data_IF_765345777464
#
_entry.id   IF_765345777464
#
_cell.length_a   1.000
_cell.length_b   1.000
_cell.length_c   1.000
_cell.angle_alpha   90.00
_cell.angle_beta   90.00
_cell.angle_gamma   90.00
#
_symmetry.space_group_name_H-M   'P 1'
#
loop_
_entity.id
_entity.type
_entity.pdbx_description
1 polymer ?
#
# COMPACT_ATOMS: atom_id res chain seq x y z
N UNK A 1 9.63 31.76 13.89
CA UNK A 1 9.41 30.33 13.63
C UNK A 1 7.90 29.56 13.49
N UNK A 2 7.21 29.75 12.43
CA UNK A 2 6.15 29.81 12.25
C UNK A 2 6.09 28.27 11.68
N UNK A 3 5.12 26.73 12.19
CA UNK A 3 5.73 25.98 11.41
C UNK A 3 4.38 25.60 10.31
N UNK A 4 4.65 26.42 9.33
CA UNK A 4 2.64 26.27 8.49
C UNK A 4 2.72 24.40 8.06
N UNK A 5 1.17 23.99 8.93
CA UNK A 5 0.80 22.62 8.43
C UNK A 5 0.81 22.68 6.93
N UNK A 6 1.13 21.75 6.01
CA UNK A 6 0.97 21.14 4.63
C UNK A 6 0.62 19.59 4.65
N UNK A 7 -0.88 19.47 5.41
CA UNK A 7 -1.15 17.92 4.93
C UNK A 7 -2.16 17.94 3.70
N UNK A 8 -2.00 17.03 3.17
CA UNK A 8 -3.70 16.98 1.58
C UNK A 8 -3.36 17.83 0.78
N UNK A 9 -2.57 17.04 -0.27
CA UNK A 9 -2.34 16.81 -1.68
C UNK A 9 -2.18 15.87 -2.47
N UNK A 10 -2.53 14.86 -2.23
CA UNK A 10 -2.26 14.08 -3.49
C UNK A 10 -3.84 12.66 -3.53
N UNK A 11 -4.82 13.26 -3.89
CA UNK A 11 -5.77 12.68 -4.78
C UNK A 11 -6.33 13.51 -5.79
N UNK A 12 -5.65 12.81 -6.86
CA UNK A 12 -6.27 13.31 -8.23
C UNK A 12 -5.54 13.01 -9.32
N UNK A 13 -5.49 11.30 -9.43
CA UNK A 13 -4.60 10.97 -10.65
C UNK A 13 -5.25 9.76 -10.79
N UNK A 14 -6.67 9.22 -10.71
CA UNK A 14 -7.38 8.04 -11.54
C UNK A 14 -8.65 8.50 -11.52
N UNK A 15 -9.60 9.52 -12.03
CA UNK A 15 -10.80 10.13 -12.83
C UNK A 15 -11.00 10.21 -13.77
N UNK A 16 -10.32 9.39 -14.97
CA UNK A 16 -10.54 9.12 -16.28
C UNK A 16 -10.50 7.68 -16.64
N UNK A 17 -11.88 7.18 -16.70
CA UNK A 17 -12.73 6.41 -17.91
C UNK A 17 -13.93 6.00 -17.38
N UNK A 18 -14.99 6.68 -18.27
CA UNK A 18 -16.22 6.13 -18.71
C UNK A 18 -17.44 5.80 -17.71
N UNK A 19 -18.16 7.19 -17.90
CA UNK A 19 -19.46 7.22 -17.95
C UNK A 19 -19.84 6.18 -19.22
N UNK A 20 -20.76 5.28 -18.94
CA UNK A 20 -22.00 5.02 -19.66
C UNK A 20 -22.77 3.69 -19.61
N UNK A 21 -23.79 4.19 -18.44
CA UNK A 21 -24.60 3.71 -18.75
C UNK A 21 -26.38 3.54 -17.64
N UNK A 22 -27.17 4.13 -17.76
CA UNK A 22 -28.26 4.56 -17.13
C UNK A 22 -28.72 3.55 -16.55
N UNK A 23 -29.68 3.16 -15.52
CA UNK A 23 -30.64 2.11 -15.24
C UNK A 23 -31.68 2.91 -13.73
N UNK A 24 -32.65 3.31 -14.03
CA UNK A 24 -33.66 4.23 -12.81
C UNK A 24 -34.13 3.29 -12.47
N UNK A 25 -33.85 2.98 -10.77
CA UNK A 25 -34.93 2.35 -10.17
C UNK A 25 -34.77 3.07 -9.08
N UNK A 26 -35.17 4.36 -8.19
CA UNK A 26 -35.77 4.76 -6.84
C UNK A 26 -36.66 4.02 -6.33
N UNK A 27 -36.38 3.22 -5.13
CA UNK A 27 -37.11 4.06 -3.84
C UNK A 27 -36.41 4.69 -2.65
N UNK A 28 -37.03 5.51 -2.02
CA UNK A 28 -38.16 5.72 -0.49
C UNK A 28 -36.92 5.89 0.31
N UNK A 29 -36.63 7.01 1.02
CA UNK A 29 -37.53 7.69 1.95
C UNK A 29 -37.51 6.88 3.43
N UNK A 30 -36.64 7.22 4.32
CA UNK A 30 -37.16 7.41 5.57
C UNK A 30 -35.73 7.63 6.52
N UNK A 31 -35.49 8.21 7.61
CA UNK A 31 -35.20 8.09 8.80
C UNK A 31 -34.90 9.51 9.25
N UNK A 32 -35.94 9.98 10.22
CA UNK A 32 -35.78 10.96 11.82
C UNK A 32 -34.53 11.49 11.55
N UNK A 33 -34.34 12.62 11.94
CA UNK A 33 -33.18 13.77 12.74
C UNK A 33 -33.18 13.39 14.50
N UNK A 34 -32.00 13.76 14.83
CA UNK A 34 -31.73 13.68 15.89
C UNK A 34 -30.79 14.92 16.58
N UNK A 35 -31.46 15.90 16.90
CA UNK A 35 -30.75 17.09 17.31
C UNK A 35 -30.18 16.49 18.85
N UNK A 36 -28.55 16.87 18.30
CA UNK A 36 -27.87 16.91 19.55
C UNK A 36 -26.97 18.68 19.08
N UNK A 37 -27.17 19.27 20.07
CA UNK A 37 -26.90 20.61 20.43
C UNK A 37 -25.07 20.29 20.64
N UNK A 38 -24.43 20.88 20.28
CA UNK A 38 -22.93 21.14 20.88
C UNK A 38 -22.48 22.44 20.79
N UNK A 39 -22.75 23.03 22.10
CA UNK A 39 -22.01 24.49 22.71
C UNK A 39 -20.74 24.31 22.34
N UNK A 40 -20.57 25.57 21.35
CA UNK A 40 -19.33 25.92 20.92
C UNK A 40 -18.61 27.13 22.00
N UNK A 41 -17.33 27.29 22.98
CA UNK A 41 -16.65 27.89 23.46
C UNK A 41 -15.44 28.27 22.63
N UNK A 42 -15.58 29.17 22.32
CA UNK A 42 -14.56 30.08 21.96
C UNK A 42 -13.53 30.73 22.86
N UNK A 43 -12.36 30.15 22.76
CA UNK A 43 -11.05 31.30 23.37
C UNK A 43 -10.41 32.16 22.42
N UNK A 44 -10.64 33.10 22.07
CA UNK A 44 -9.95 33.82 21.18
C UNK A 44 -8.50 34.70 22.56
N UNK A 45 -7.40 33.79 21.91
CA UNK A 45 -6.18 34.37 21.96
C UNK A 45 -5.16 35.20 20.86
N UNK A 46 -5.43 36.47 21.10
CA UNK A 46 -4.66 37.44 20.23
C UNK A 46 -3.48 37.55 21.21
N UNK A 47 -2.40 36.81 20.00
CA UNK A 47 -0.94 37.04 20.35
C UNK A 47 -0.33 37.47 19.56
N UNK A 48 0.55 39.25 19.59
CA UNK A 48 0.96 39.77 18.14
C UNK A 48 1.76 40.00 18.50
N UNK A 49 2.90 40.05 17.21
CA UNK A 49 4.29 41.00 16.95
C UNK A 49 5.31 39.72 16.85
N UNK A 50 5.97 39.66 15.72
CA UNK A 50 7.79 40.23 15.22
C UNK A 50 7.63 40.68 13.83
N UNK A 51 7.63 41.96 13.54
CA UNK A 51 8.37 42.33 12.04
C UNK A 51 9.68 42.04 12.73
N UNK A 52 10.76 41.66 11.71
CA UNK A 52 12.20 42.23 11.42
C UNK A 52 12.55 41.66 10.13
N UNK A 53 13.84 41.94 9.79
CA UNK A 53 13.71 42.34 8.10
C UNK A 53 14.62 41.81 7.70
N UNK A 54 14.28 42.15 6.00
CA UNK A 54 15.64 42.30 5.13
C UNK A 54 17.09 41.37 6.05
N UNK A 55 17.84 40.31 5.02
CA UNK A 55 19.04 39.93 5.28
C UNK A 55 19.49 38.86 4.49
N UNK A 56 19.88 38.69 2.74
CA UNK A 56 20.36 38.34 1.82
C UNK A 56 20.70 36.77 1.49
N UNK A 57 21.24 36.04 1.20
CA UNK A 57 21.76 36.62 0.05
C UNK A 57 21.80 36.02 -1.78
N UNK A 58 22.28 36.34 -2.66
CA UNK A 58 21.71 35.89 -3.96
C UNK A 58 22.01 34.61 -4.47
N UNK A 59 21.14 33.98 -5.38
CA UNK A 59 21.48 33.71 -6.10
C UNK A 59 22.69 33.02 -7.03
N UNK A 60 23.17 31.99 -6.92
CA UNK A 60 24.43 31.14 -7.79
C UNK A 60 24.86 30.68 -8.22
N UNK A 61 23.39 30.63 -9.35
CA UNK A 61 23.79 29.87 -10.86
C UNK A 61 24.41 28.46 -11.06
N UNK A 62 24.08 28.04 -9.90
CA UNK A 62 24.62 26.38 -10.29
C UNK A 62 22.91 25.90 -10.82
N UNK A 63 23.84 25.39 -12.57
CA UNK A 63 22.99 24.07 -13.32
C UNK A 63 23.23 22.86 -12.58
N UNK A 64 22.08 22.64 -12.11
CA UNK A 64 21.60 21.39 -11.11
C UNK A 64 20.17 21.37 -12.45
N UNK A 65 20.35 20.33 -13.09
CA UNK A 65 18.90 19.88 -13.21
C UNK A 65 18.04 18.71 -12.57
N UNK A 66 18.09 18.76 -11.77
CA UNK A 66 17.35 17.88 -11.04
C UNK A 66 17.21 18.40 -9.56
N UNK A 67 15.42 19.06 -9.51
CA UNK A 67 15.05 19.66 -8.02
C UNK A 67 14.76 18.95 -7.41
N UNK A 68 15.28 18.78 -6.54
CA UNK A 68 14.89 17.89 -5.14
C UNK A 68 14.30 18.44 -4.26
N UNK A 69 12.88 18.31 -4.75
CA UNK A 69 12.01 19.10 -3.73
C UNK A 69 12.02 18.20 -2.47
N UNK A 70 11.86 19.63 -1.02
CA UNK A 70 12.02 19.09 0.48
C UNK A 70 11.22 17.66 0.76
N UNK A 71 10.82 16.95 -0.11
CA UNK A 71 9.73 15.61 0.17
C UNK A 71 10.80 14.44 -0.55
N UNK A 72 11.63 14.61 -1.16
CA UNK A 72 12.67 13.51 -1.73
C UNK A 72 11.71 12.87 -2.93
N UNK A 73 10.62 13.45 -3.13
CA UNK A 73 10.35 13.35 -4.60
C UNK A 73 10.85 13.63 -5.95
N UNK A 74 10.81 12.81 -6.72
CA UNK A 74 11.45 12.80 -7.77
C UNK A 74 10.80 12.98 -8.89
N UNK A 75 11.12 14.17 -9.61
CA UNK A 75 10.37 15.07 -10.11
C UNK A 75 11.03 15.22 -11.80
N UNK A 76 10.09 15.03 -13.21
CA UNK A 76 10.89 15.29 -14.57
C UNK A 76 11.05 16.68 -15.03
N UNK A 77 11.56 16.86 -15.94
CA UNK A 77 12.03 18.61 -16.23
C UNK A 77 10.73 19.23 -16.58
N UNK A 78 9.27 18.53 -16.35
CA UNK A 78 8.34 19.14 -16.35
C UNK A 78 7.44 19.51 -15.06
N UNK A 79 8.30 18.84 -14.09
CA UNK A 79 7.71 18.77 -12.62
C UNK A 79 6.76 17.71 -12.48
N UNK A 80 6.71 17.12 -13.12
CA UNK A 80 5.78 15.82 -12.85
C UNK A 80 6.63 14.89 -11.93
N UNK A 81 5.78 14.40 -11.05
CA UNK A 81 6.02 13.42 -10.03
C UNK A 81 6.33 11.92 -10.86
N UNK A 82 7.92 11.26 -10.58
CA UNK A 82 8.26 9.82 -11.53
C UNK A 82 8.82 9.32 -10.95
N UNK A 83 8.88 9.23 -9.30
CA UNK A 83 9.10 8.76 -8.61
C UNK A 83 9.44 9.20 -7.18
N UNK A 84 9.64 8.07 -6.27
CA UNK A 84 9.78 8.90 -5.00
C UNK A 84 10.78 8.19 -3.93
N UNK A 85 11.41 8.58 -2.70
CA UNK A 85 12.00 8.06 -1.99
C UNK A 85 11.23 7.05 -0.72
N UNK A 86 11.98 6.12 -1.18
CA UNK A 86 11.19 4.85 -0.07
C UNK A 86 12.23 4.47 0.70
N UNK A 87 12.39 3.79 2.00
CA UNK A 87 13.66 3.18 2.93
C UNK A 87 13.97 4.15 3.23
N UNK A 88 15.31 4.14 3.10
CA UNK A 88 16.40 4.35 3.80
C UNK A 88 17.09 5.55 2.66
N UNK A 89 16.47 5.74 1.77
CA UNK A 89 17.00 7.01 0.75
C UNK A 89 16.84 6.04 -0.24
N UNK A 90 16.42 5.17 -0.76
CA UNK A 90 16.10 4.71 -2.10
C UNK A 90 15.29 5.52 -3.00
N UNK A 91 15.71 5.81 -4.29
CA UNK A 91 14.99 6.55 -5.03
C UNK A 91 14.76 5.59 -6.08
N UNK A 92 13.35 5.58 -6.16
CA UNK A 92 12.87 4.75 -6.90
C UNK A 92 11.40 5.41 -8.30
N UNK A 93 11.97 4.60 -9.22
CA UNK A 93 11.20 5.47 -10.61
C UNK A 93 9.75 4.56 -10.95
N UNK A 94 8.95 5.60 -11.08
CA UNK A 94 7.46 4.90 -11.44
C UNK A 94 7.50 4.32 -13.15
N UNK A 95 6.86 3.01 -13.59
CA UNK A 95 6.94 2.74 -15.07
C UNK A 95 5.63 3.50 -15.27
N UNK A 96 5.07 4.38 -15.54
CA UNK A 96 4.21 4.98 -15.69
C UNK A 96 3.78 4.71 -17.51
N UNK A 97 4.63 4.01 -17.96
CA UNK A 97 4.21 4.06 -19.85
C UNK A 97 3.65 2.07 -19.33
N UNK A 98 4.13 1.43 -18.52
CA UNK A 98 3.46 -0.12 -17.88
C UNK A 98 2.17 0.62 -17.58
N UNK A 99 1.99 1.24 -17.02
CA UNK A 99 0.84 1.80 -16.12
C UNK A 99 -0.28 2.12 -17.19
N UNK A 100 0.37 2.69 -18.11
CA UNK A 100 -0.59 3.23 -19.17
C UNK A 100 -1.01 2.32 -20.39
N UNK A 101 0.07 1.29 -20.39
CA UNK A 101 -0.46 0.28 -21.45
C UNK A 101 -1.04 -1.13 -20.89
N UNK A 102 -1.76 -1.22 -19.51
CA UNK A 102 -2.22 -2.01 -19.08
C UNK A 102 -1.67 -3.12 -19.08
N UNK A 103 -0.69 -3.75 -19.40
CA UNK A 103 0.22 -4.83 -19.58
C UNK A 103 1.42 -5.38 -18.96
N UNK A 104 1.34 -5.49 -17.60
CA UNK A 104 2.54 -5.57 -16.43
C UNK A 104 2.64 -7.16 -16.58
N UNK A 105 4.03 -7.34 -16.69
CA UNK A 105 4.53 -8.55 -16.36
C UNK A 105 4.60 -8.92 -15.02
N UNK A 106 4.18 -10.64 -14.62
CA UNK A 106 4.56 -11.02 -13.78
C UNK A 106 6.11 -10.71 -13.51
N UNK A 107 6.06 -10.93 -12.10
CA UNK A 107 7.89 -10.34 -11.48
C UNK A 107 7.96 -8.37 -11.02
N UNK A 108 7.25 -7.96 -11.85
CA UNK A 108 7.07 -6.39 -11.69
C UNK A 108 6.87 -5.84 -9.93
N UNK A 109 7.61 -4.88 -9.59
CA UNK A 109 7.21 -4.26 -8.05
C UNK A 109 6.43 -2.86 -8.38
N UNK A 110 5.54 -3.04 -7.29
CA UNK A 110 4.86 -2.18 -7.60
C UNK A 110 4.79 -1.38 -6.07
N UNK A 111 4.73 0.09 -6.24
CA UNK A 111 4.59 1.54 -5.18
C UNK A 111 3.01 1.76 -4.80
N UNK A 112 2.74 1.35 -3.31
CA UNK A 112 1.57 2.28 -2.84
C UNK A 112 1.56 2.95 -1.78
N UNK A 113 1.39 3.59 -1.31
CA UNK A 113 0.57 4.46 0.00
C UNK A 113 -0.57 4.24 0.90
N UNK A 114 -0.40 4.11 1.95
CA UNK A 114 -1.70 4.63 3.00
C UNK A 114 -1.80 5.79 3.60
N UNK A 115 -3.01 6.00 3.66
CA UNK A 115 -4.01 7.14 4.17
C UNK A 115 -2.99 7.46 5.49
N UNK A 116 -2.58 6.38 6.23
CA UNK A 116 -2.27 6.34 7.46
C UNK A 116 -0.67 7.14 7.65
N UNK A 117 -0.16 6.80 6.38
CA UNK A 117 1.18 7.68 6.30
C UNK A 117 2.48 6.85 6.26
N UNK A 118 1.96 5.42 5.51
CA UNK A 118 2.95 4.19 5.74
C UNK A 118 3.18 3.75 4.37
N UNK A 119 4.43 3.67 3.26
CA UNK A 119 4.68 3.26 2.30
C UNK A 119 4.90 1.97 2.12
N UNK A 120 4.74 1.53 0.90
CA UNK A 120 5.25 -0.04 0.97
C UNK A 120 5.31 0.00 -0.75
N UNK A 121 6.49 -1.62 -0.48
CA UNK A 121 6.69 -1.90 -2.58
C UNK A 121 5.95 -3.67 -2.63
N UNK A 122 5.41 -3.95 -3.00
CA UNK A 122 5.01 -5.64 -3.68
C UNK A 122 5.98 -5.79 -4.75
N UNK A 123 6.55 -6.94 -4.17
CA UNK A 123 6.95 -8.11 -5.62
C UNK A 123 5.91 -8.80 -5.94
N UNK A 124 5.83 -9.10 -6.79
CA UNK A 124 4.61 -9.88 -7.06
C UNK A 124 5.21 -11.39 -7.23
N UNK A 125 6.20 -11.69 -7.47
CA UNK A 125 6.96 -12.50 -7.75
C UNK A 125 7.79 -12.98 -7.00
N UNK A 126 8.22 -13.48 -5.44
CA UNK A 126 9.54 -13.82 -5.39
C UNK A 126 9.65 -15.67 -5.04
N UNK A 127 10.63 -16.05 -5.17
CA UNK A 127 11.04 -17.83 -4.75
C UNK A 127 10.13 -18.16 -3.57
N UNK A 128 9.73 -19.55 -3.82
CA UNK A 128 9.35 -19.67 -2.51
C UNK A 128 9.83 -20.03 -1.51
N UNK A 129 9.25 -19.41 -0.30
CA UNK A 129 9.61 -19.36 0.69
C UNK A 129 9.88 -21.08 1.49
N UNK A 130 10.65 -21.35 1.86
CA UNK A 130 11.47 -23.20 1.88
C UNK A 130 10.08 -23.44 2.92
N UNK A 131 9.95 -23.42 3.80
CA UNK A 131 9.51 -23.86 5.30
C UNK A 131 8.01 -23.85 4.83
N UNK A 132 7.36 -22.67 4.68
CA UNK A 132 6.04 -22.60 3.98
C UNK A 132 5.65 -23.59 2.61
N UNK A 133 6.66 -23.76 1.96
CA UNK A 133 6.37 -24.38 0.70
C UNK A 133 6.68 -25.97 1.35
N UNK A 134 7.62 -26.41 1.98
CA UNK A 134 7.73 -27.95 2.51
C UNK A 134 6.26 -28.18 3.79
N UNK A 135 6.06 -27.13 4.44
CA UNK A 135 4.43 -27.45 5.07
C UNK A 135 3.74 -27.40 3.94
N UNK A 136 3.34 -26.71 3.29
CA UNK A 136 2.03 -26.90 1.75
C UNK A 136 1.79 -28.46 1.54
N UNK A 137 3.40 -28.78 0.84
CA UNK A 137 3.34 -30.49 0.35
C UNK A 137 3.13 -31.11 1.26
N UNK A 138 3.50 -31.40 2.47
CA UNK A 138 3.09 -32.10 3.39
C UNK A 138 1.49 -32.08 3.88
N UNK A 139 1.07 -30.83 3.49
CA UNK A 139 -0.35 -30.47 4.19
C UNK A 139 -1.18 -31.35 2.85
N UNK A 140 -0.32 -31.42 1.34
CA UNK A 140 -1.28 -31.45 0.66
C UNK A 140 -1.94 -30.19 -0.13
N UNK A 141 -1.73 -29.10 0.00
CA UNK A 141 -2.05 -28.09 -0.32
C UNK A 141 -1.89 -28.21 -2.15
N UNK A 142 -2.81 -27.50 -2.42
CA UNK A 142 -2.63 -26.84 -3.53
C UNK A 142 -1.25 -26.18 -3.74
N UNK A 143 -0.26 -25.91 -5.23
CA UNK A 143 0.26 -24.90 -5.47
C UNK A 143 0.04 -23.61 -5.40
N UNK A 144 0.61 -22.36 -4.92
CA UNK A 144 0.60 -21.04 -4.42
C UNK A 144 1.83 -20.45 -5.42
N UNK A 145 1.37 -18.99 -5.40
CA UNK A 145 2.16 -18.13 -5.74
C UNK A 145 3.01 -17.35 -4.44
N UNK A 146 4.27 -17.05 -4.15
CA UNK A 146 4.66 -16.03 -3.62
C UNK A 146 4.54 -14.26 -3.47
N UNK A 147 4.09 -13.19 -2.95
CA UNK A 147 4.53 -12.03 -3.11
C UNK A 147 5.42 -11.97 -1.41
N UNK A 148 6.00 -10.52 -1.75
CA UNK A 148 6.47 -9.94 -0.48
C UNK A 148 5.87 -8.55 -0.33
N UNK A 149 5.18 -8.06 1.15
CA UNK A 149 5.42 -6.78 0.86
C UNK A 149 6.63 -6.65 1.51
N UNK A 150 6.86 -5.49 1.39
CA UNK A 150 7.89 -4.58 2.01
C UNK A 150 7.43 -3.07 2.62
N UNK A 151 6.73 -2.63 3.81
CA UNK A 151 6.47 -1.94 4.08
C UNK A 151 7.15 -1.05 5.16
N UNK A 152 7.06 0.41 4.70
CA UNK A 152 7.71 1.38 5.90
C UNK A 152 6.52 2.09 6.25
N UNK A 153 6.19 1.87 7.52
CA UNK A 153 5.64 3.10 8.33
C UNK A 153 6.15 3.72 9.54
N UNK A 154 7.23 3.47 9.15
CA UNK A 154 8.22 4.58 9.96
C UNK A 154 7.85 5.92 10.17
N UNK A 155 6.90 6.73 9.60
CA UNK A 155 6.50 8.12 9.69
C UNK A 155 5.02 8.13 9.75
N UNK A 156 4.12 6.64 9.62
CA UNK A 156 2.71 6.39 9.52
C UNK A 156 2.01 6.10 10.78
N UNK A 157 1.06 6.39 10.97
CA UNK A 157 0.23 6.73 12.47
C UNK A 157 -0.38 5.65 13.08
N UNK A 158 -0.41 4.61 12.21
CA UNK A 158 -1.27 3.40 12.46
C UNK A 158 -0.86 2.14 11.48
N UNK A 159 -1.12 1.03 12.44
CA UNK A 159 -0.46 -0.09 12.00
C UNK A 159 -1.19 -0.60 11.03
N UNK A 160 -0.01 -0.92 9.89
CA UNK A 160 -0.27 -1.34 7.87
C UNK A 160 -0.41 -2.77 8.35
N UNK A 161 -1.45 -3.76 8.04
CA UNK A 161 -0.75 -5.08 8.02
C UNK A 161 -1.21 -6.01 7.11
N UNK A 162 -1.35 -4.89 5.74
CA UNK A 162 -1.63 -5.46 4.51
C UNK A 162 -2.39 -6.66 4.30
N UNK A 163 -4.29 -6.68 4.48
CA UNK A 163 -5.01 -7.50 4.88
C UNK A 163 -5.16 -8.42 3.75
N UNK A 164 -5.16 -7.55 2.68
CA UNK A 164 -5.25 -8.56 1.05
C UNK A 164 -4.24 -8.03 -0.12
N UNK A 165 -3.83 -8.57 -0.75
CA UNK A 165 -3.50 -7.68 -2.06
C UNK A 165 -4.13 -8.57 -3.04
N UNK A 166 -5.33 -7.52 -4.34
CA UNK A 166 -6.25 -8.10 -4.91
C UNK A 166 -5.22 -7.88 -6.58
N UNK A 167 -4.92 -9.02 -7.13
CA UNK A 167 -3.87 -8.59 -8.85
C UNK A 167 -5.19 -8.98 -9.71
N UNK A 168 -5.35 -7.93 -10.76
CA UNK A 168 -6.14 -7.90 -11.69
C UNK A 168 -5.60 -8.03 -13.17
N UNK A 169 -6.18 -8.90 -13.86
CA UNK A 169 -6.06 -9.12 -15.60
C UNK A 169 -6.45 -8.73 -15.62
N UNK A 170 -6.21 -8.17 -17.53
CA UNK A 170 -6.81 -7.61 -18.45
C UNK A 170 -8.20 -8.33 -18.78
N UNK A 171 -8.89 -9.09 -18.48
CA UNK A 171 -10.31 -9.55 -18.43
C UNK A 171 -11.07 -9.12 -17.47
N UNK A 172 -10.34 -8.26 -16.24
CA UNK A 172 -10.86 -8.16 -15.21
C UNK A 172 -11.35 -9.02 -13.87
N UNK A 173 -10.23 -10.59 -14.23
CA UNK A 173 -10.29 -11.41 -12.86
C UNK A 173 -9.44 -10.80 -11.94
N UNK A 174 -9.87 -10.94 -10.90
CA UNK A 174 -9.46 -10.91 -9.47
C UNK A 174 -8.39 -12.33 -9.02
N UNK A 175 -7.54 -12.19 -8.60
CA UNK A 175 -6.83 -13.09 -7.75
C UNK A 175 -6.16 -12.68 -6.80
N UNK A 176 -6.28 -13.19 -5.75
CA UNK A 176 -6.15 -12.78 -4.26
C UNK A 176 -5.06 -13.37 -3.25
N UNK A 177 -4.54 -12.53 -2.75
CA UNK A 177 -3.46 -12.46 -1.91
C UNK A 177 -3.72 -12.36 -0.80
N UNK A 178 -3.73 -13.46 0.33
CA UNK A 178 -3.63 -13.11 1.83
C UNK A 178 -2.16 -13.70 2.58
N UNK A 179 -2.03 -13.08 3.96
CA UNK A 179 -1.04 -13.35 4.74
C UNK A 179 -0.87 -14.98 4.64
N UNK A 180 0.79 -14.72 4.62
CA UNK A 180 1.53 -16.44 4.77
C UNK A 180 0.72 -16.99 6.04
N UNK A 181 0.36 -16.54 6.69
CA UNK A 181 -0.22 -17.39 8.38
C UNK A 181 -1.37 -17.64 8.42
N UNK A 182 -2.42 -16.58 7.62
CA UNK A 182 -3.69 -17.70 7.00
C UNK A 182 -3.37 -18.38 6.08
N UNK A 183 -2.44 -18.86 4.82
CA UNK A 183 -2.48 -20.26 4.57
C UNK A 183 -1.73 -21.42 5.15
N UNK A 184 -1.12 -20.87 5.74
CA UNK A 184 -0.88 -22.02 7.27
C UNK A 184 -1.87 -22.52 8.36
N UNK A 185 -2.67 -21.87 8.35
CA UNK A 185 -3.79 -22.23 9.26
C UNK A 185 -4.80 -23.12 8.21
N UNK A 186 -4.57 -22.99 6.88
CA UNK A 186 -5.61 -23.54 6.01
C UNK A 186 -4.79 -24.51 5.81
N UNK A 187 -3.58 -24.65 5.39
CA UNK A 187 -3.18 -26.10 5.28
C UNK A 187 -3.13 -27.30 6.47
N UNK A 188 -2.96 -26.32 8.08
CA UNK A 188 -2.88 -27.15 8.80
C UNK A 188 -4.77 -27.81 8.85
N UNK A 189 -5.51 -26.84 8.66
CA UNK A 189 -7.22 -27.72 8.75
C UNK A 189 -7.28 -29.34 7.39
N UNK A 190 -6.39 -28.94 6.27
CA UNK A 190 -6.43 -30.41 5.37
C UNK A 190 -5.46 -31.11 6.14
N UNK A 191 -4.79 -30.75 7.12
CA UNK A 191 -4.38 -32.57 7.84
C UNK A 191 -5.07 -33.08 8.64
N UNK A 192 -6.25 -32.29 9.31
CA UNK A 192 -6.76 -32.67 10.36
C UNK A 192 -5.73 -32.58 11.90
N UNK A 193 -6.24 -33.60 13.17
CA UNK A 193 -6.21 -33.48 14.07
C UNK A 193 -5.09 -34.15 14.75
N UNK A 194 -4.99 -35.86 13.49
CA UNK A 194 -4.84 -37.24 14.01
C UNK A 194 -3.20 -36.69 13.63
N UNK A 195 -2.56 -36.25 13.44
CA UNK A 195 -0.88 -36.01 13.48
C UNK A 195 -0.90 -34.59 14.61
N UNK A 196 -0.20 -34.79 15.39
CA UNK A 196 0.01 -33.51 16.14
C UNK A 196 1.46 -33.15 15.81
N UNK A 197 1.99 -33.86 15.70
CA UNK A 197 3.74 -33.37 15.03
C UNK A 197 3.29 -31.98 14.10
N UNK A 198 2.62 -32.68 13.00
CA UNK A 198 2.20 -32.04 11.59
C UNK A 198 1.32 -30.34 12.42
N UNK A 199 0.63 -31.10 12.81
CA UNK A 199 -0.08 -29.65 13.76
C UNK A 199 0.43 -28.20 14.43
N UNK A 200 1.44 -28.82 14.95
CA UNK A 200 2.45 -28.08 15.94
C UNK A 200 2.84 -27.16 14.65
N UNK A 201 3.79 -28.16 13.76
CA UNK A 201 4.28 -26.75 13.12
C UNK A 201 3.53 -26.02 12.14
N UNK A 202 1.95 -26.33 11.56
CA UNK A 202 1.28 -25.46 11.16
C UNK A 202 1.30 -24.37 12.40
N UNK A 203 1.02 -24.14 13.78
CA UNK A 203 0.80 -23.21 14.57
C UNK A 203 1.99 -22.57 14.87
N UNK A 204 3.54 -23.20 14.73
CA UNK A 204 4.41 -22.87 14.53
C UNK A 204 4.77 -21.74 13.28
N UNK A 205 4.72 -22.27 12.24
CA UNK A 205 4.60 -21.43 11.24
C UNK A 205 3.48 -20.51 11.20
N UNK A 206 2.25 -20.16 11.30
CA UNK A 206 0.88 -19.70 11.68
C UNK A 206 1.46 -18.62 12.71
N UNK A 207 2.00 -18.51 13.84
CA UNK A 207 2.96 -17.67 14.63
C UNK A 207 3.54 -16.89 14.47
N UNK A 208 4.68 -17.54 13.01
CA UNK A 208 6.06 -17.12 12.42
C UNK A 208 5.65 -16.31 11.36
N UNK A 209 4.80 -16.21 11.26
CA UNK A 209 4.13 -15.17 9.72
C UNK A 209 3.11 -14.86 10.43
N UNK A 210 2.51 -14.50 11.56
CA UNK A 210 1.44 -14.26 12.09
C UNK A 210 2.20 -12.58 12.38
N UNK A 211 1.44 -11.41 12.19
CA UNK A 211 2.19 -10.04 12.70
C UNK A 211 3.04 -9.49 11.84
N UNK A 212 3.24 -10.01 10.42
CA UNK A 212 4.29 -9.17 9.45
C UNK A 212 3.52 -7.72 9.50
N UNK A 213 2.80 -7.25 9.55
CA UNK A 213 2.42 -5.98 9.29
C UNK A 213 3.45 -5.44 9.72
N UNK A 214 3.60 -3.70 10.07
CA UNK A 214 4.51 -2.34 10.42
C UNK A 214 3.27 -2.05 11.21
N UNK A 215 4.57 -1.58 12.74
CA UNK A 215 3.88 -1.03 13.63
C UNK A 215 4.14 0.49 13.21
N UNK A 216 3.69 1.59 13.82
CA UNK A 216 4.08 2.69 13.85
C UNK A 216 5.32 2.52 14.44
N UNK A 217 6.00 3.63 13.38
CA UNK A 217 7.56 3.60 13.79
C UNK A 217 8.75 2.34 13.26
N UNK A 218 7.87 1.52 12.45
CA UNK A 218 8.20 0.59 12.31
C UNK A 218 8.40 0.28 10.22
N UNK A 219 10.01 -0.68 9.91
CA UNK A 219 9.62 -0.83 8.44
C UNK A 219 9.24 -2.78 8.67
N UNK A 220 9.05 -3.41 8.06
CA UNK A 220 8.89 -4.96 8.01
C UNK A 220 8.19 -5.65 6.89
N UNK A 221 8.71 -6.59 6.43
CA UNK A 221 8.45 -7.48 4.90
C UNK A 221 7.14 -8.38 5.54
N UNK A 222 6.55 -8.28 4.92
CA UNK A 222 5.33 -9.49 5.14
C UNK A 222 5.26 -10.61 3.34
N UNK A 223 5.33 -11.79 3.64
CA UNK A 223 4.79 -12.64 2.68
C UNK A 223 3.45 -12.85 2.43
N UNK A 224 2.87 -12.80 1.36
CA UNK A 224 1.63 -13.07 1.15
C UNK A 224 1.34 -14.92 -0.08
N UNK A 225 0.57 -14.95 -0.11
CA UNK A 225 0.25 -16.35 -0.79
C UNK A 225 -1.21 -16.41 -1.09
N UNK A 226 -1.28 -16.78 -2.31
CA UNK A 226 -2.26 -16.72 -3.27
C UNK A 226 -2.31 -18.00 -4.77
N UNK A 227 -3.12 -17.84 -5.64
CA UNK A 227 -3.36 -18.99 -6.72
C UNK A 227 -1.61 -18.13 -7.77
N UNK A 228 -1.46 -18.97 -8.96
CA UNK A 228 -0.76 -18.23 -10.10
C UNK A 228 -1.17 -17.22 -10.74
N UNK A 229 0.01 -16.46 -10.68
CA UNK A 229 -0.31 -15.09 -11.49
C UNK A 229 -0.79 -15.66 -12.97
N UNK A 230 -1.63 -14.26 -13.40
CA UNK A 230 -1.82 -13.90 -14.60
C UNK A 230 -0.98 -13.88 -15.10
N UNK A 231 -0.41 -13.80 -16.41
CA UNK A 231 0.51 -13.96 -17.52
C UNK A 231 0.95 -12.38 -17.97
N UNK A 232 -0.36 -11.27 -17.50
CA UNK A 232 -0.37 -10.03 -17.63
C UNK A 232 -1.44 -9.69 -16.70
N UNK A 233 -0.53 -8.01 -16.17
CA UNK A 233 -1.43 -7.43 -14.82
C UNK A 233 -2.10 -6.60 -15.51
N UNK A 234 -3.08 -6.02 -15.11
CA UNK A 234 -3.45 -4.61 -15.11
C UNK A 234 -3.64 -4.12 -14.39
N UNK A 235 -3.81 -4.35 -13.29
CA UNK A 235 -3.36 -3.70 -11.51
C UNK A 235 -3.28 -4.03 -10.78
N UNK A 236 -2.76 -3.53 -9.64
CA UNK A 236 -2.18 -4.08 -7.80
C UNK A 236 -3.34 -3.24 -6.71
N UNK A 237 -4.08 -3.57 -6.01
CA UNK A 237 -4.57 -3.03 -5.06
C UNK A 237 -4.67 -4.09 -4.15
N UNK A 238 -3.98 -2.66 -3.24
CA UNK A 238 -3.38 -3.44 -2.01
C UNK A 238 -4.44 -2.99 -0.72
N UNK A 239 -4.65 -3.41 0.28
CA UNK A 239 -5.68 -3.52 1.92
C UNK A 239 -4.63 -3.07 3.12
N UNK A 240 -3.79 -1.91 2.64
CA UNK A 240 -2.74 -1.73 3.82
C UNK A 240 -3.76 -1.93 5.09
N UNK A 241 -4.75 -1.13 5.55
CA UNK A 241 -5.61 -1.30 6.91
C UNK A 241 -6.97 -2.02 7.17
N UNK A 242 -6.44 -3.17 6.44
CA UNK A 242 -7.86 -4.14 6.44
C UNK A 242 -8.27 -3.83 5.36
N UNK A 243 -10.03 -4.62 5.84
CA UNK A 243 -10.87 -3.98 4.27
C UNK A 243 -11.66 -2.64 4.30
N UNK A 244 -11.05 -2.02 5.47
CA UNK A 244 -11.17 -0.28 5.31
C UNK A 244 -10.65 0.62 4.63
N UNK A 245 -9.41 0.33 4.04
CA UNK A 245 -8.86 0.96 3.27
C UNK A 245 -8.33 0.44 2.13
N UNK A 246 -8.39 1.07 0.86
CA UNK A 246 -7.81 0.31 -0.69
C UNK A 246 -7.18 1.51 -1.18
N UNK A 247 -5.68 0.90 -1.05
CA UNK A 247 -4.84 1.45 -1.79
C UNK A 247 -4.53 0.94 -3.36
N UNK A 248 -4.47 2.16 -4.44
CA UNK A 248 -3.87 1.80 -5.71
C UNK A 248 -2.90 1.72 -5.66
N UNK A 249 -2.07 1.02 -6.35
CA UNK A 249 -0.50 0.84 -6.54
C UNK A 249 -0.17 1.45 -7.84
N UNK A 250 1.21 1.83 -8.14
CA UNK A 250 1.91 2.41 -9.31
C UNK A 250 3.37 1.16 -9.69
N UNK A 251 3.06 0.74 -11.09
CA UNK A 251 4.18 -0.38 -11.36
C UNK A 251 5.60 0.62 -11.17
N UNK A 252 6.92 -0.30 -10.68
CA UNK A 252 8.00 0.31 -10.51
C UNK A 252 9.40 -0.35 -12.18
N UNK A 253 9.91 1.03 -12.22
CA UNK A 253 10.90 0.12 -13.09
C UNK A 253 12.06 -0.63 -12.59
N UNK A 254 12.58 -1.29 -13.32
CA UNK A 254 14.00 -2.29 -12.66
C UNK A 254 14.66 -2.00 -13.03
#
# INVERSE_FOLDING_TARGET
MTRTARAAAIAAAATLLLAACGGTSDPATETTAADAEVEVSAEEESGAVDENPEGAPMDDGGDDTAFETEAGDVVDDDGNLVGIEFGDGEQIEFDLDAAASGAIAPGTRFYGASEAGGDFIISTQIDPVEDLEAYREKAGGDPVNYMSADIDNREGAENINMYQIAVYDPAGNEYVYTSADEAADEWRDLLGSDDVDTYNEGIDLSNKYLNQGASPHQRSTMILTGPELPAEITAVIAMPRGAFESATTVPLKD
#
